data_IF_529787162626
#
_entry.id   IF_529787162626
#
_cell.length_a   1.000
_cell.length_b   1.000
_cell.length_c   1.000
_cell.angle_alpha   90.00
_cell.angle_beta   90.00
_cell.angle_gamma   90.00
#
_symmetry.space_group_name_H-M   'P 1'
#
loop_
_entity.id
_entity.type
_entity.pdbx_description
1 polymer ?
#
# COMPACT_ATOMS: atom_id res chain seq x y z
N UNK A 1 -7.27 11.12 -13.78
CA UNK A 1 -6.73 10.20 -14.12
C UNK A 1 -6.97 9.25 -13.61
N UNK A 2 -6.61 7.91 -13.89
CA UNK A 2 -7.25 6.80 -13.80
C UNK A 2 -5.62 5.34 -13.59
N UNK A 3 -5.13 6.01 -12.65
CA UNK A 3 -3.61 4.94 -12.70
C UNK A 3 -4.26 3.76 -11.65
N UNK A 4 -3.89 2.42 -12.04
CA UNK A 4 -4.20 1.22 -11.94
C UNK A 4 -2.96 0.33 -11.69
N UNK A 5 -3.37 -0.56 -10.75
CA UNK A 5 -2.14 -1.44 -10.96
C UNK A 5 -2.51 -2.73 -11.59
N UNK A 6 -1.66 -3.25 -12.38
CA UNK A 6 -1.59 -4.57 -13.25
C UNK A 6 -1.97 -5.58 -12.35
N UNK A 7 -3.06 -6.59 -13.14
CA UNK A 7 -2.73 -7.48 -12.62
C UNK A 7 -1.62 -8.70 -11.85
N UNK A 8 -0.67 -8.42 -13.12
CA UNK A 8 1.02 -9.26 -12.16
C UNK A 8 1.37 -8.22 -11.30
N UNK A 9 1.19 -6.66 -11.16
CA UNK A 9 2.46 -6.33 -9.84
C UNK A 9 1.32 -6.38 -8.86
N UNK A 10 -0.11 -6.79 -8.73
CA UNK A 10 -0.50 -7.06 -7.75
C UNK A 10 -0.82 -8.47 -6.91
N UNK A 11 -0.39 -9.78 -7.88
CA UNK A 11 0.18 -10.57 -7.89
C UNK A 11 1.68 -10.93 -6.99
N UNK A 12 2.41 -10.06 -7.38
CA UNK A 12 3.26 -9.69 -6.10
C UNK A 12 3.22 -8.71 -5.70
N UNK A 13 2.65 -7.56 -4.95
CA UNK A 13 2.28 -6.69 -4.31
C UNK A 13 1.82 -8.10 -3.41
N UNK A 14 0.93 -8.82 -3.12
CA UNK A 14 0.37 -9.97 -2.50
C UNK A 14 1.32 -10.76 -1.79
N UNK A 15 2.31 -10.95 -2.67
CA UNK A 15 3.85 -11.84 -2.42
C UNK A 15 4.74 -11.21 -0.75
N UNK A 16 4.78 -9.82 -1.51
CA UNK A 16 5.79 -9.28 -0.96
C UNK A 16 5.23 -8.29 0.56
N UNK A 17 3.84 -8.37 0.68
CA UNK A 17 3.23 -8.40 1.91
C UNK A 17 3.74 -9.05 3.02
N UNK A 18 4.54 -10.16 2.48
CA UNK A 18 4.79 -11.44 3.24
C UNK A 18 6.22 -11.30 3.81
N UNK A 19 6.92 -10.53 3.07
CA UNK A 19 8.91 -10.17 2.89
C UNK A 19 8.84 -8.49 3.50
N UNK A 20 10.01 -8.24 4.06
CA UNK A 20 10.48 -7.47 4.36
C UNK A 20 11.58 -6.82 3.62
N UNK A 21 11.48 -5.68 2.99
CA UNK A 21 12.20 -4.90 1.96
C UNK A 21 11.68 -3.77 1.19
N UNK A 22 12.51 -3.45 0.21
CA UNK A 22 11.80 -2.31 -0.65
C UNK A 22 11.43 -2.80 -2.12
N UNK A 23 10.54 -2.41 -2.40
CA UNK A 23 10.38 -3.12 -3.65
C UNK A 23 9.83 -1.75 -4.39
N UNK A 24 9.20 -1.82 -6.18
CA UNK A 24 8.72 -0.55 -6.76
C UNK A 24 7.78 -1.48 -7.55
N UNK A 25 7.06 0.04 -7.61
CA UNK A 25 5.64 -0.86 -8.62
C UNK A 25 5.53 0.59 -9.14
N UNK A 26 4.97 0.14 -10.72
CA UNK A 26 4.69 1.27 -11.63
C UNK A 26 3.24 1.28 -11.63
N UNK A 27 2.59 2.06 -11.38
CA UNK A 27 0.59 2.08 -12.08
C UNK A 27 0.63 3.01 -13.53
N UNK A 28 -0.04 2.46 -14.46
CA UNK A 28 -0.08 2.84 -15.38
C UNK A 28 -1.65 3.33 -15.49
N UNK A 29 -1.55 4.88 -16.34
CA UNK A 29 -3.35 5.29 -16.50
C UNK A 29 -3.32 5.05 -17.88
N UNK A 30 -4.22 4.38 -17.49
CA UNK A 30 -4.69 3.77 -19.27
C UNK A 30 -5.24 4.87 -20.26
N UNK A 31 -5.90 5.76 -19.44
CA UNK A 31 -6.52 6.66 -20.69
C UNK A 31 -5.47 7.49 -21.43
N UNK A 32 -4.32 8.44 -20.55
CA UNK A 32 -3.24 9.34 -20.46
C UNK A 32 -2.31 8.47 -21.33
N UNK A 33 -1.91 7.34 -21.00
CA UNK A 33 -0.62 6.35 -21.02
C UNK A 33 0.61 6.49 -20.20
N UNK A 34 0.18 7.74 -19.17
CA UNK A 34 1.34 7.95 -18.59
C UNK A 34 1.50 6.92 -17.22
N UNK A 35 2.74 7.09 -16.57
CA UNK A 35 3.44 6.31 -15.60
C UNK A 35 3.31 6.62 -14.39
N UNK A 36 3.65 6.60 -13.46
CA UNK A 36 3.51 6.66 -11.98
C UNK A 36 4.55 5.78 -11.40
N UNK A 37 5.41 5.94 -10.89
CA UNK A 37 6.58 4.90 -9.70
C UNK A 37 5.96 5.31 -8.75
N UNK A 38 5.69 4.09 -7.74
CA UNK A 38 5.28 4.21 -6.46
C UNK A 38 6.72 2.98 -5.33
N UNK A 39 7.35 3.89 -4.49
CA UNK A 39 7.91 2.70 -4.25
C UNK A 39 7.16 2.07 -2.33
N UNK A 40 7.18 0.74 -2.42
CA UNK A 40 6.95 0.33 -1.16
C UNK A 40 8.24 -0.52 -0.32
N UNK A 41 7.91 0.28 0.92
CA UNK A 41 8.69 -0.62 2.17
C UNK A 41 7.83 -1.34 3.24
N UNK A 42 8.30 -2.77 3.05
CA UNK A 42 7.45 -3.23 4.49
C UNK A 42 8.31 -4.01 5.31
N UNK A 43 7.56 -4.14 6.29
CA UNK A 43 8.69 -4.44 7.96
C UNK A 43 7.49 -5.26 8.27
N UNK A 44 7.78 -6.99 7.72
CA UNK A 44 7.23 -8.21 8.91
C UNK A 44 7.32 -8.30 10.39
N UNK A 45 6.24 -8.06 11.19
CA UNK A 45 6.80 -8.18 12.60
C UNK A 45 5.81 -8.83 12.97
N UNK A 46 5.80 -10.37 13.29
CA UNK A 46 4.86 -11.77 13.86
C UNK A 46 3.74 -11.72 12.78
N UNK A 47 2.31 -11.54 12.83
CA UNK A 47 1.35 -11.68 12.49
C UNK A 47 1.08 -10.33 11.76
N UNK A 48 1.76 -9.27 11.95
CA UNK A 48 1.56 -7.81 11.47
C UNK A 48 2.32 -7.09 10.20
N UNK A 49 2.36 -7.00 9.27
CA UNK A 49 3.42 -5.49 8.13
C UNK A 49 2.71 -4.33 8.52
N UNK A 50 4.08 -3.40 8.50
CA UNK A 50 4.20 -2.38 8.31
C UNK A 50 4.52 -2.23 7.18
N UNK A 51 4.15 -0.88 6.27
CA UNK A 51 4.12 -0.68 5.03
C UNK A 51 3.98 0.79 4.61
N UNK A 52 4.95 1.03 4.43
CA UNK A 52 5.25 2.73 3.84
C UNK A 52 5.03 2.84 2.32
N UNK A 53 3.97 3.60 1.84
CA UNK A 53 4.10 4.00 0.22
C UNK A 53 4.21 4.81 0.38
N UNK A 54 5.37 4.97 -1.14
CA UNK A 54 5.72 6.49 -1.27
C UNK A 54 5.51 6.94 -2.84
N UNK A 55 4.86 8.12 -3.28
CA UNK A 55 4.71 8.05 -4.28
C UNK A 55 4.55 9.58 -4.93
N UNK A 56 5.90 10.33 -5.28
CA UNK A 56 6.35 11.45 -5.42
C UNK A 56 6.66 11.89 -4.52
N UNK A 57 5.95 13.20 -3.73
CA UNK A 57 6.46 13.45 -2.73
C UNK A 57 5.28 13.05 -2.04
N UNK A 58 4.27 12.44 -1.67
CA UNK A 58 3.52 11.71 -1.11
C UNK A 58 4.13 10.72 -0.46
N UNK A 59 3.65 10.31 1.24
CA UNK A 59 3.97 9.68 1.81
C UNK A 59 3.12 8.95 2.48
N UNK A 60 2.61 7.64 2.69
CA UNK A 60 1.94 7.00 3.91
C UNK A 60 1.89 5.92 4.82
N UNK A 61 2.24 5.39 5.84
CA UNK A 61 2.23 4.05 6.32
C UNK A 61 0.89 3.30 6.71
N UNK A 62 0.89 2.50 6.72
CA UNK A 62 -0.16 1.53 6.87
C UNK A 62 0.34 0.08 7.89
N UNK A 63 -0.42 0.28 8.89
CA UNK A 63 -0.22 -1.12 9.58
C UNK A 63 -1.18 -2.12 9.57
N UNK A 64 -0.96 -3.51 8.90
CA UNK A 64 -2.20 -4.40 8.40
C UNK A 64 -1.55 -5.79 9.12
N UNK A 65 -2.26 -6.44 9.20
CA UNK A 65 -2.34 -8.04 8.91
C UNK A 65 -1.70 -8.48 7.87
N UNK A 66 -0.24 -9.50 8.51
CA UNK A 66 0.50 -10.30 7.33
C UNK A 66 0.10 -10.99 6.97
N UNK A 67 0.25 -11.76 5.85
CA UNK A 67 -0.82 -12.85 5.05
C UNK A 67 -1.85 -13.02 4.25
N UNK A 68 -2.24 -11.37 4.71
CA UNK A 68 -3.77 -11.15 4.25
C UNK A 68 -4.12 -10.73 2.89
N UNK A 69 -4.92 -11.32 2.32
CA UNK A 69 -5.51 -10.80 1.10
C UNK A 69 -5.81 -9.91 0.81
N UNK A 70 -7.28 -9.54 2.17
CA UNK A 70 -7.58 -8.15 2.46
C UNK A 70 -6.70 -7.12 2.56
N UNK A 71 -5.57 -7.55 3.54
CA UNK A 71 -4.13 -6.52 3.65
C UNK A 71 -3.80 -6.31 2.40
N UNK A 72 -3.32 -7.22 1.75
CA UNK A 72 -2.75 -6.52 -0.10
C UNK A 72 -3.38 -5.70 -0.79
N UNK A 73 -5.10 -6.21 -0.95
CA UNK A 73 -6.47 -5.26 -1.69
C UNK A 73 -6.26 -4.11 -1.04
N UNK A 74 -5.79 -3.88 0.53
CA UNK A 74 -6.16 -2.15 0.81
C UNK A 74 -4.71 -1.79 0.34
N UNK A 75 -3.73 -2.50 1.05
CA UNK A 75 -2.44 -1.88 0.13
C UNK A 75 -2.32 -1.31 -1.39
N UNK A 76 -3.20 -2.29 -2.20
CA UNK A 76 -3.29 -1.79 -3.78
C UNK A 76 -4.26 -0.25 -3.69
N UNK A 77 -5.62 -0.62 -3.38
CA UNK A 77 -6.65 0.42 -3.12
C UNK A 77 -5.46 1.55 -2.72
N UNK A 78 -5.01 1.53 -1.82
CA UNK A 78 -3.98 2.99 -1.33
C UNK A 78 -2.52 3.50 -2.31
N UNK A 79 -2.32 2.46 -3.14
CA UNK A 79 -1.26 2.92 -3.99
C UNK A 79 -2.28 3.61 -5.25
N UNK A 80 -3.59 3.06 -5.56
CA UNK A 80 -4.44 3.63 -6.53
C UNK A 80 -4.74 4.44 -6.20
N UNK A 81 -5.12 5.09 -4.87
CA UNK A 81 -5.85 6.37 -4.52
C UNK A 81 -4.94 7.72 -4.34
N UNK A 82 -3.44 7.18 -3.74
CA UNK A 82 -2.20 8.02 -3.91
C UNK A 82 -2.28 8.78 -4.99
N UNK A 83 -1.97 7.82 -6.27
CA UNK A 83 -1.52 8.24 -7.19
C UNK A 83 -2.71 8.67 -8.29
N UNK A 84 -3.74 8.72 -7.85
CA UNK A 84 -4.92 9.52 -8.42
C UNK A 84 -5.32 10.59 -7.63
N UNK A 85 -4.49 11.18 -6.70
CA UNK A 85 -4.51 12.26 -6.16
C UNK A 85 -5.74 12.24 -5.17
N UNK A 86 -6.46 11.15 -5.08
CA UNK A 86 -7.71 10.91 -3.88
C UNK A 86 -7.24 11.12 -2.44
N UNK A 87 -5.71 10.51 -2.03
CA UNK A 87 -5.04 10.03 -1.01
C UNK A 87 -3.94 11.17 -0.80
N UNK A 88 -3.90 12.56 -0.19
CA UNK A 88 -3.16 13.65 -0.07
C UNK A 88 -2.17 13.29 1.47
N UNK A 89 -0.73 12.76 1.26
CA UNK A 89 -0.53 13.05 2.61
C UNK A 89 -0.26 14.36 3.15
N UNK A 90 -1.29 14.01 4.37
CA UNK A 90 -1.20 15.46 5.55
C UNK A 90 -2.22 14.97 6.71
N UNK A 91 -3.37 13.96 6.24
CA UNK A 91 -3.39 13.38 7.94
C UNK A 91 -3.09 11.65 8.00
N UNK A 92 -2.99 11.96 9.16
CA UNK A 92 -1.87 11.14 9.76
C UNK A 92 -3.43 11.01 10.96
N UNK A 93 -4.57 9.75 10.31
CA UNK A 93 -5.48 9.35 11.36
C UNK A 93 -4.50 8.37 12.40
N UNK A 94 -4.39 8.48 13.66
CA UNK A 94 -4.03 7.67 14.31
C UNK A 94 -4.25 6.82 14.65
N UNK A 95 -3.65 5.37 14.89
CA UNK A 95 -4.47 3.85 15.23
C UNK A 95 -5.78 3.77 15.94
N UNK A 96 -6.98 3.45 14.97
CA UNK A 96 -7.28 2.27 15.97
C UNK A 96 -7.16 1.31 16.67
N UNK A 97 -6.25 1.84 17.64
CA UNK A 97 -6.36 0.61 18.95
C UNK A 97 -7.66 0.40 19.31
N UNK A 98 -8.14 -0.67 19.37
CA UNK A 98 -8.75 -1.62 20.31
C UNK A 98 -8.30 -2.84 19.69
N UNK A 99 -7.37 -2.91 20.97
CA UNK A 99 -7.10 -4.24 21.78
C UNK A 99 -8.65 -4.28 22.56
N UNK A 100 -9.59 -4.73 21.89
CA UNK A 100 -10.82 -5.63 22.37
C UNK A 100 -10.28 -6.82 23.23
N UNK A 101 -10.11 -6.77 24.44
CA UNK A 101 -9.95 -7.17 25.98
C UNK A 101 -10.13 -8.92 25.38
N UNK A 102 -8.62 -8.92 26.51
CA UNK A 102 -8.48 -10.07 26.85
C UNK A 102 -8.96 -10.36 28.80
N UNK A 103 -10.44 -10.82 29.29
CA UNK A 103 -10.44 -10.91 30.29
C UNK A 103 -11.80 -12.26 30.00
#
# INVERSE_FOLDING_TARGET
MSYALSHNAFACLKAQTNLSGHFTHILNDESSGTRTKATLQTEVYLDQVTVVIRIGPTVNTLTLQANSLPSARTIARHLEAIANGELDSAEMSPAEQVLADVA
#
